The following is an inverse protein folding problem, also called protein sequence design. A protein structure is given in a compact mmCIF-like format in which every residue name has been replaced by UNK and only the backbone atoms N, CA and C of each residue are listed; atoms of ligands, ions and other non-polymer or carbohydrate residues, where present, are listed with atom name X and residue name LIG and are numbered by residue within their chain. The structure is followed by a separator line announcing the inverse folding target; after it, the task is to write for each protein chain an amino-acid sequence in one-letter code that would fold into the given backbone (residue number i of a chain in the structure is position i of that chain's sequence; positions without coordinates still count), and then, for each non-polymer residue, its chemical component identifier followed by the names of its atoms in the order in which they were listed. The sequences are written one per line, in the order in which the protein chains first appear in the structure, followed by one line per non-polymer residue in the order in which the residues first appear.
data_IF_405301684673
#
_entry.id   IF_405301684673
#
_cell.length_a   1.000
_cell.length_b   1.000
_cell.length_c   1.000
_cell.angle_alpha   90.00
_cell.angle_beta   90.00
_cell.angle_gamma   90.00
#
_symmetry.space_group_name_H-M   'P 1'
#
loop_
_entity.id
_entity.type
_entity.pdbx_description
1 polymer ?
#
# COMPACT_ATOMS: atom_id res chain seq x y z
N UNK A 1 41.53 4.00 32.48
CA UNK A 1 40.37 3.41 32.35
C UNK A 1 40.66 1.80 33.13
N UNK A 2 39.59 1.74 34.39
CA UNK A 2 40.33 0.43 35.15
C UNK A 2 39.23 -0.68 34.75
N UNK A 3 39.03 -1.65 34.36
CA UNK A 3 38.36 -2.89 34.56
C UNK A 3 38.38 -3.94 36.01
N UNK A 4 37.16 -3.59 36.29
CA UNK A 4 37.14 -4.44 37.40
C UNK A 4 37.51 -6.34 37.42
N UNK A 5 37.99 -6.37 38.28
CA UNK A 5 38.34 -7.94 38.57
C UNK A 5 38.04 -8.14 39.64
N UNK A 6 37.61 -9.86 39.97
CA UNK A 6 37.47 -10.00 41.47
C UNK A 6 38.76 -10.08 42.46
N UNK A 7 38.19 -10.91 43.45
CA UNK A 7 39.00 -11.15 45.04
C UNK A 7 40.06 -12.10 44.62
N UNK A 8 39.90 -13.32 43.81
CA UNK A 8 40.65 -13.93 43.64
C UNK A 8 41.49 -14.02 42.36
N UNK A 9 41.62 -13.54 41.47
CA UNK A 9 42.58 -12.37 40.53
C UNK A 9 42.55 -13.25 39.18
N UNK A 10 41.20 -14.48 38.90
CA UNK A 10 41.00 -15.14 37.80
C UNK A 10 40.08 -14.36 36.55
N UNK A 11 40.30 -14.60 35.43
CA UNK A 11 40.14 -14.07 34.63
C UNK A 11 38.57 -14.59 34.12
N UNK A 12 37.16 -14.44 34.03
CA UNK A 12 35.94 -14.62 34.12
C UNK A 12 35.83 -14.99 32.26
N UNK A 13 36.45 -16.07 32.07
CA UNK A 13 36.13 -16.75 30.15
C UNK A 13 34.42 -17.51 30.70
N UNK A 14 33.54 -16.92 30.73
CA UNK A 14 31.77 -17.42 30.31
C UNK A 14 32.17 -17.90 29.05
N UNK A 15 32.48 -19.26 29.02
CA UNK A 15 32.22 -20.10 27.83
C UNK A 15 30.58 -20.38 27.88
N UNK A 16 29.92 -19.88 27.22
CA UNK A 16 28.68 -20.20 26.93
C UNK A 16 28.70 -21.63 25.99
N UNK A 17 28.40 -22.42 26.35
CA UNK A 17 28.90 -23.75 25.46
C UNK A 17 26.83 -24.04 25.38
N UNK A 18 26.44 -23.60 24.30
CA UNK A 18 24.82 -23.99 23.70
C UNK A 18 24.74 -24.77 23.35
N UNK A 19 23.78 -26.21 24.12
CA UNK A 19 23.60 -27.63 23.50
C UNK A 19 22.76 -27.30 22.62
N UNK A 20 23.32 -27.67 21.31
CA UNK A 20 22.60 -28.06 20.00
C UNK A 20 22.38 -29.17 19.47
N UNK A 21 21.30 -29.45 20.18
CA UNK A 21 20.23 -30.66 20.22
C UNK A 21 20.23 -31.22 18.78
N UNK A 22 21.47 -32.16 18.45
CA UNK A 22 21.28 -32.91 17.01
C UNK A 22 20.08 -34.34 17.25
N UNK A 23 19.19 -33.57 16.80
CA UNK A 23 17.55 -34.69 16.41
C UNK A 23 18.35 -35.25 15.38
N UNK A 24 18.47 -36.28 15.47
CA UNK A 24 18.79 -37.87 14.68
C UNK A 24 17.98 -38.17 13.89
N UNK A 25 17.70 -37.40 12.58
CA UNK A 25 16.54 -38.10 12.04
C UNK A 25 16.76 -38.72 10.91
N UNK A 26 16.36 -40.05 11.34
CA UNK A 26 16.67 -41.36 10.22
C UNK A 26 15.79 -41.15 9.20
N UNK A 27 16.11 -41.27 8.44
CA UNK A 27 16.06 -41.03 6.86
C UNK A 27 15.45 -42.63 6.81
N UNK A 28 14.27 -42.86 6.16
CA UNK A 28 13.82 -44.26 5.47
C UNK A 28 13.91 -43.63 4.35
N UNK A 29 14.46 -44.81 2.95
CA UNK A 29 14.50 -44.34 1.52
C UNK A 29 13.63 -44.54 0.76
N UNK A 30 12.68 -43.39 0.68
CA UNK A 30 11.37 -43.27 -0.41
C UNK A 30 11.60 -43.86 -1.88
N UNK A 31 12.66 -44.03 -2.34
CA UNK A 31 13.01 -45.06 -3.63
C UNK A 31 11.56 -45.67 -4.12
N UNK A 32 10.70 -46.45 -3.27
CA UNK A 32 9.82 -47.59 -3.48
C UNK A 32 8.54 -46.84 -3.62
N UNK A 33 7.80 -45.66 -2.90
CA UNK A 33 7.12 -44.54 -3.36
C UNK A 33 7.08 -43.83 -4.72
N UNK A 34 8.22 -43.79 -5.38
CA UNK A 34 7.81 -42.88 -6.90
C UNK A 34 7.85 -43.55 -7.73
N UNK A 35 7.77 -45.02 -7.96
CA UNK A 35 7.46 -46.12 -8.79
C UNK A 35 5.58 -46.53 -8.99
N UNK A 36 4.79 -46.38 -8.05
CA UNK A 36 3.44 -46.98 -7.69
C UNK A 36 3.15 -45.49 -8.50
N UNK A 37 3.07 -44.15 -8.25
CA UNK A 37 3.04 -43.10 -8.68
C UNK A 37 2.70 -42.74 -10.59
N UNK A 38 3.69 -43.17 -11.23
CA UNK A 38 4.50 -42.76 -12.19
C UNK A 38 3.43 -44.18 -13.38
N UNK A 39 2.69 -45.40 -12.85
CA UNK A 39 2.07 -46.68 -13.06
C UNK A 39 0.49 -45.75 -13.16
N UNK A 40 -0.02 -45.30 -12.35
CA UNK A 40 -1.22 -44.63 -12.46
C UNK A 40 -1.43 -43.86 -13.41
N UNK A 41 -0.52 -42.90 -13.83
CA UNK A 41 -0.88 -41.92 -15.13
C UNK A 41 -0.92 -42.78 -15.84
N UNK A 42 -0.24 -43.65 -16.30
CA UNK A 42 -0.14 -44.55 -17.70
C UNK A 42 -1.79 -44.99 -17.82
N UNK A 43 -2.18 -45.84 -16.71
CA UNK A 43 -3.71 -46.48 -17.12
C UNK A 43 -4.50 -45.84 -17.33
N UNK A 44 -4.96 -44.51 -17.25
CA UNK A 44 -5.69 -43.55 -17.50
C UNK A 44 -5.56 -42.75 -18.30
N UNK A 45 -4.76 -43.18 -19.70
CA UNK A 45 -4.56 -42.19 -21.06
C UNK A 45 -4.98 -43.55 -21.95
N UNK A 46 -6.08 -44.30 -21.82
CA UNK A 46 -6.26 -45.63 -22.67
C UNK A 46 -7.86 -46.21 -22.74
N UNK A 47 -8.50 -45.29 -21.83
CA UNK A 47 -10.18 -45.49 -22.11
C UNK A 47 -10.82 -44.62 -21.82
N UNK A 48 -10.91 -43.38 -23.07
CA UNK A 48 -11.92 -42.65 -23.12
C UNK A 48 -11.97 -41.36 -24.63
N UNK A 49 -12.01 -42.47 -25.50
CA UNK A 49 -12.37 -41.99 -26.84
C UNK A 49 -14.22 -42.00 -26.95
N UNK A 50 -14.78 -40.84 -27.77
CA UNK A 50 -16.03 -40.89 -27.59
C UNK A 50 -16.55 -40.33 -26.63
N UNK A 51 -16.51 -38.61 -27.02
CA UNK A 51 -17.98 -37.98 -27.47
C UNK A 51 -16.83 -36.23 -27.57
N UNK A 52 -16.51 -36.04 -28.72
CA UNK A 52 -16.04 -34.80 -29.01
C UNK A 52 -17.28 -34.02 -29.21
N UNK A 53 -17.86 -33.19 -27.89
CA UNK A 53 -18.32 -32.04 -28.15
C UNK A 53 -17.56 -30.74 -28.32
N UNK A 54 -17.93 -30.53 -29.39
CA UNK A 54 -16.99 -28.73 -29.57
C UNK A 54 -17.57 -27.65 -28.74
N UNK A 55 -16.64 -27.74 -27.58
CA UNK A 55 -16.52 -26.46 -26.69
C UNK A 55 -15.31 -25.75 -27.65
N UNK A 56 -16.11 -24.55 -28.54
CA UNK A 56 -14.89 -23.66 -28.81
C UNK A 56 -14.64 -22.87 -27.96
N UNK A 57 -13.52 -22.65 -27.65
CA UNK A 57 -12.47 -21.58 -26.80
C UNK A 57 -12.77 -20.08 -27.14
N UNK A 58 -13.69 -20.17 -26.14
CA UNK A 58 -13.90 -18.61 -26.03
C UNK A 58 -12.74 -17.59 -25.39
N UNK A 59 -12.31 -17.46 -26.69
CA UNK A 59 -11.22 -16.02 -27.15
C UNK A 59 -11.28 -15.23 -25.12
N UNK A 60 -10.03 -14.97 -24.99
CA UNK A 60 -9.67 -14.43 -23.30
C UNK A 60 -10.64 -13.25 -23.30
N UNK A 61 -11.74 -12.93 -22.86
CA UNK A 61 -12.77 -11.72 -23.56
C UNK A 61 -11.54 -10.71 -22.05
N UNK A 62 -11.22 -10.22 -23.46
CA UNK A 62 -10.71 -8.63 -23.22
C UNK A 62 -11.35 -7.77 -21.34
N UNK A 63 -10.95 -7.68 -20.43
CA UNK A 63 -11.47 -7.13 -19.20
C UNK A 63 -11.08 -5.54 -19.83
N UNK A 64 -12.39 -5.39 -20.18
CA UNK A 64 -12.09 -4.03 -20.66
C UNK A 64 -11.76 -2.80 -19.63
N UNK A 65 -9.85 -2.41 -20.73
CA UNK A 65 -9.06 -1.66 -20.43
C UNK A 65 -10.59 -0.59 -19.63
N UNK A 66 -10.59 -0.22 -18.24
CA UNK A 66 -11.40 1.07 -18.39
C UNK A 66 -10.38 2.42 -18.32
N UNK A 67 -10.99 2.67 -20.02
CA UNK A 67 -10.28 3.81 -20.50
C UNK A 67 -11.01 4.93 -19.99
N UNK A 68 -10.58 5.07 -18.61
CA UNK A 68 -11.17 6.44 -18.15
C UNK A 68 -9.91 7.66 -18.72
N UNK A 69 -10.50 8.18 -19.96
CA UNK A 69 -9.47 9.14 -19.93
C UNK A 69 -9.83 9.67 -19.19
N UNK A 70 -8.17 10.46 -18.77
CA UNK A 70 -8.50 11.71 -17.22
C UNK A 70 -9.51 12.79 -17.61
N UNK A 71 -10.04 13.25 -16.99
CA UNK A 71 -11.08 13.74 -17.18
C UNK A 71 -10.46 15.03 -17.41
N UNK A 72 -10.67 15.88 -18.99
CA UNK A 72 -10.19 17.00 -19.48
C UNK A 72 -10.26 17.52 -18.44
N UNK A 73 -8.97 18.46 -17.81
CA UNK A 73 -8.79 19.23 -16.78
C UNK A 73 -9.18 20.53 -17.37
N UNK A 74 -10.92 20.90 -17.45
CA UNK A 74 -11.24 22.46 -17.97
C UNK A 74 -10.43 23.48 -17.61
N UNK A 75 -9.66 24.36 -18.33
CA UNK A 75 -9.05 25.42 -19.04
C UNK A 75 -8.94 25.88 -17.16
N UNK A 76 -7.80 25.97 -16.85
CA UNK A 76 -7.29 26.90 -15.39
C UNK A 76 -8.25 28.25 -16.20
N UNK A 77 -9.17 28.46 -14.63
CA UNK A 77 -9.95 29.68 -15.25
C UNK A 77 -9.03 30.46 -14.00
N UNK A 78 -8.49 31.54 -15.45
CA UNK A 78 -7.50 32.71 -14.29
C UNK A 78 -8.28 32.94 -13.16
N UNK A 79 -8.30 33.59 -12.40
CA UNK A 79 -8.64 33.84 -10.76
C UNK A 79 -9.56 34.69 -11.20
N UNK A 80 -10.80 34.46 -11.04
CA UNK A 80 -11.92 35.42 -11.41
C UNK A 80 -11.40 36.26 -10.55
N UNK A 81 -11.83 37.84 -10.20
CA UNK A 81 -12.32 38.15 -9.28
C UNK A 81 -12.65 38.08 -8.03
N UNK A 82 -12.44 37.46 -7.36
CA UNK A 82 -12.63 37.26 -5.89
C UNK A 82 -14.22 36.90 -5.55
N UNK A 83 -14.72 35.75 -5.58
CA UNK A 83 -16.39 35.84 -5.36
C UNK A 83 -16.36 34.63 -3.77
N UNK A 84 -15.17 34.57 -3.23
CA UNK A 84 -14.77 34.48 -1.84
C UNK A 84 -14.54 35.16 -0.83
N UNK A 85 -14.14 34.63 0.49
CA UNK A 85 -13.34 34.94 1.61
C UNK A 85 -12.00 35.29 1.60
N UNK A 86 -11.25 34.53 0.18
CA UNK A 86 -9.85 34.55 0.31
C UNK A 86 -9.48 35.81 -0.36
N UNK A 87 -8.68 36.36 -0.11
CA UNK A 87 -7.22 37.46 -0.79
C UNK A 87 -6.51 36.21 -1.49
N UNK A 88 -6.91 36.30 -2.62
CA UNK A 88 -5.69 35.12 -3.13
C UNK A 88 -4.15 36.17 -3.70
N UNK A 89 -4.07 37.24 -3.57
CA UNK A 89 -3.27 38.43 -4.08
C UNK A 89 -2.46 38.10 -2.86
N UNK A 90 -2.90 37.95 -1.52
CA UNK A 90 -2.07 37.98 -0.19
C UNK A 90 -1.82 36.29 0.15
N UNK A 91 -2.90 35.32 -0.52
CA UNK A 91 -2.26 34.08 -0.55
C UNK A 91 -0.91 34.02 -1.61
N UNK A 92 -1.04 34.26 -2.75
CA UNK A 92 -0.08 34.33 -3.66
C UNK A 92 1.48 34.91 -3.24
N UNK A 93 1.20 35.91 -2.58
CA UNK A 93 2.69 36.98 -2.34
C UNK A 93 3.25 36.12 -0.78
N UNK A 94 2.40 35.41 -0.07
CA UNK A 94 2.61 34.73 1.31
C UNK A 94 3.08 33.43 0.54
N UNK A 95 2.82 32.38 -0.10
CA UNK A 95 3.87 31.46 -0.88
C UNK A 95 4.74 31.78 -1.65
N UNK A 96 4.54 32.61 -2.52
CA UNK A 96 6.10 33.21 -3.07
C UNK A 96 7.47 33.41 -2.23
N UNK A 97 6.68 34.24 -0.70
CA UNK A 97 7.70 34.09 0.14
C UNK A 97 8.30 33.23 1.18
N UNK A 98 7.00 31.98 1.01
CA UNK A 98 7.97 30.77 1.34
C UNK A 98 8.57 29.60 1.09
N UNK A 99 8.35 30.13 -0.80
CA UNK A 99 8.92 29.28 -1.68
C UNK A 99 10.35 30.21 -2.03
N UNK A 100 11.25 31.24 -1.08
CA UNK A 100 12.63 31.73 -0.92
C UNK A 100 12.90 30.28 0.14
N UNK A 101 12.00 29.79 0.77
CA UNK A 101 13.18 29.05 1.73
C UNK A 101 14.10 27.34 0.35
N UNK A 102 15.15 27.70 0.64
CA UNK A 102 15.56 26.80 -0.11
C UNK A 102 15.43 25.28 -0.10
N UNK A 103 14.86 25.16 0.42
CA UNK A 103 14.26 23.25 1.18
C UNK A 103 13.12 23.32 0.31
N UNK A 104 12.19 24.03 -0.02
CA UNK A 104 10.83 24.24 -0.63
C UNK A 104 11.09 23.98 -2.07
N UNK A 105 11.22 23.29 -2.93
CA UNK A 105 11.91 22.95 -4.13
C UNK A 105 10.66 23.33 -5.26
N UNK A 106 9.32 22.89 -4.91
CA UNK A 106 7.67 22.75 -5.49
C UNK A 106 6.92 22.43 -5.18
N UNK A 107 5.49 23.44 -4.98
CA UNK A 107 4.66 23.18 -4.55
C UNK A 107 3.33 23.63 -5.55
N UNK A 108 2.40 22.84 -5.48
CA UNK A 108 1.15 22.94 -6.02
C UNK A 108 0.08 23.77 -5.13
N UNK A 109 -0.70 24.41 -5.32
CA UNK A 109 -1.83 24.61 -4.29
C UNK A 109 -3.34 24.51 -5.40
N UNK A 110 -4.12 24.39 -4.67
CA UNK A 110 -6.07 24.22 -5.16
C UNK A 110 -6.56 24.70 -3.98
N UNK A 111 -7.64 25.63 -4.52
CA UNK A 111 -8.21 26.21 -3.65
C UNK A 111 -10.07 25.72 -4.21
N UNK A 112 -10.73 25.34 -3.37
CA UNK A 112 -12.20 25.00 -3.90
C UNK A 112 -12.81 25.59 -3.12
N UNK A 113 -14.25 26.73 -3.34
CA UNK A 113 -15.34 27.41 -2.32
C UNK A 113 -16.23 26.91 -3.94
N UNK A 114 -17.49 27.05 -2.89
CA UNK A 114 -18.85 26.83 -3.42
C UNK A 114 -18.83 25.30 -4.40
N UNK A 115 -17.87 24.27 -4.33
CA UNK A 115 -17.49 22.99 -5.09
C UNK A 115 -16.85 23.32 -6.41
N UNK A 116 -16.65 24.38 -6.39
CA UNK A 116 -15.55 24.81 -7.59
C UNK A 116 -13.80 25.98 -7.36
N UNK A 117 -12.95 25.11 -8.10
CA UNK A 117 -11.83 25.67 -8.33
C UNK A 117 -11.62 26.75 -8.47
N UNK A 118 -11.65 27.70 -7.09
CA UNK A 118 -11.20 29.43 -7.22
C UNK A 118 -9.63 29.56 -7.39
N UNK A 119 -8.72 28.83 -7.07
CA UNK A 119 -7.62 29.47 -7.45
C UNK A 119 -6.54 27.94 -7.75
N UNK A 120 -5.60 28.18 -8.80
CA UNK A 120 -4.62 26.81 -8.98
C UNK A 120 -3.82 27.34 -9.28
N UNK A 121 -2.41 26.77 -8.79
CA UNK A 121 -1.15 27.29 -9.05
C UNK A 121 -0.07 26.51 -8.42
N UNK A 122 1.12 26.46 -9.78
CA UNK A 122 2.15 25.68 -9.55
C UNK A 122 3.37 26.60 -8.99
N UNK A 123 4.02 26.28 -7.91
CA UNK A 123 5.22 27.25 -7.64
C UNK A 123 6.60 26.18 -7.51
N UNK A 124 7.68 26.95 -8.32
CA UNK A 124 9.25 26.24 -8.08
C UNK A 124 9.55 25.00 -9.23
N UNK A 125 9.94 24.01 -9.21
CA UNK A 125 9.95 23.17 -9.98
C UNK A 125 9.92 21.57 -9.21
N UNK A 126 10.18 20.50 -10.30
CA UNK A 126 9.50 19.13 -9.56
C UNK A 126 10.89 18.66 -9.09
N UNK A 127 12.09 19.44 -9.48
CA UNK A 127 13.04 19.06 -8.68
C UNK A 127 14.60 20.13 -9.15
N UNK A 128 15.44 19.89 -8.11
CA UNK A 128 16.86 20.97 -7.73
C UNK A 128 17.04 21.78 -8.80
N UNK A 129 17.68 20.53 -9.72
CA UNK A 129 17.88 20.55 -11.28
C UNK A 129 17.70 19.99 -12.15
N UNK A 130 17.47 20.61 -13.76
CA UNK A 130 16.56 19.70 -14.54
C UNK A 130 15.26 19.74 -13.82
N UNK A 131 14.72 20.26 -13.13
CA UNK A 131 12.91 19.43 -12.88
C UNK A 131 12.29 20.91 -13.93
N UNK A 132 10.88 19.99 -14.19
CA UNK A 132 10.06 20.97 -14.83
C UNK A 132 9.53 21.94 -13.87
N UNK A 133 9.25 23.23 -14.32
CA UNK A 133 7.97 23.73 -13.53
C UNK A 133 6.97 22.97 -12.92
N UNK A 134 6.56 23.18 -11.82
CA UNK A 134 5.34 22.78 -11.17
C UNK A 134 4.19 23.53 -12.07
N UNK A 135 3.16 22.58 -12.23
CA UNK A 135 1.77 22.82 -12.82
C UNK A 135 0.58 21.78 -12.76
N UNK A 136 -0.57 22.50 -12.80
CA UNK A 136 -1.48 21.89 -12.30
C UNK A 136 -1.86 20.29 -12.29
N UNK A 137 -1.18 20.07 -13.46
CA UNK A 137 -0.66 18.10 -14.32
C UNK A 137 0.07 17.60 -13.20
N UNK A 138 1.18 18.51 -12.53
CA UNK A 138 2.08 17.92 -12.07
C UNK A 138 2.13 16.85 -10.97
N UNK A 139 2.47 15.61 -10.95
CA UNK A 139 1.89 14.44 -10.34
C UNK A 139 2.48 14.46 -9.00
N UNK A 140 2.66 14.47 -7.49
CA UNK A 140 3.00 14.25 -6.15
C UNK A 140 2.93 13.12 -6.01
N UNK A 141 3.48 12.67 -4.45
CA UNK A 141 3.42 11.54 -3.76
C UNK A 141 2.91 11.76 -3.02
N UNK A 142 1.55 12.02 -2.88
CA UNK A 142 0.62 12.50 -1.64
C UNK A 142 0.52 11.53 -0.28
N UNK A 143 1.26 10.92 -0.14
CA UNK A 143 1.76 10.29 1.39
C UNK A 143 0.50 9.72 2.05
N UNK A 144 0.65 10.12 3.41
CA UNK A 144 -0.36 10.24 4.49
C UNK A 144 -1.88 10.50 3.98
N UNK A 145 -1.93 10.97 2.97
CA UNK A 145 -3.16 11.88 2.77
C UNK A 145 -4.20 10.33 2.02
N UNK A 146 -3.52 9.17 1.70
CA UNK A 146 -4.50 8.29 1.21
C UNK A 146 -4.98 7.72 2.35
N UNK A 147 -4.68 7.95 3.61
CA UNK A 147 -5.15 7.24 4.56
C UNK A 147 -6.83 8.05 4.69
N UNK A 148 -7.10 9.20 4.24
CA UNK A 148 -8.72 10.09 4.52
C UNK A 148 -9.21 9.23 3.03
N UNK A 149 -8.70 8.43 2.16
CA UNK A 149 -9.19 8.07 1.21
C UNK A 149 -9.72 6.55 1.28
N UNK A 150 -8.81 6.24 1.85
CA UNK A 150 -8.99 4.62 2.42
C UNK A 150 -9.82 4.76 3.25
N UNK A 151 -10.33 5.73 4.45
CA UNK A 151 -11.24 5.87 5.63
C UNK A 151 -12.68 5.87 5.10
N UNK A 152 -12.21 6.88 3.90
CA UNK A 152 -13.96 7.13 3.12
C UNK A 152 -14.68 6.52 2.63
N UNK A 153 -13.27 5.21 1.87
CA UNK A 153 -14.37 4.27 1.25
C UNK A 153 -14.63 2.44 2.37
N UNK A 154 -13.52 3.13 3.44
CA UNK A 154 -14.57 2.04 4.58
C UNK A 154 -15.54 2.37 5.12
N UNK A 155 -15.85 3.66 4.95
CA UNK A 155 -16.97 4.09 5.54
C UNK A 155 -18.36 4.23 4.30
N UNK A 156 -18.49 3.98 3.49
CA UNK A 156 -18.83 3.64 2.19
C UNK A 156 -19.13 2.25 2.14
N UNK A 157 -18.19 1.37 2.64
CA UNK A 157 -18.55 -0.15 2.27
C UNK A 157 -19.40 -0.30 3.95
N UNK A 158 -19.25 0.16 4.58
CA UNK A 158 -19.89 -0.04 5.98
C UNK A 158 -21.41 0.92 5.61
N UNK A 159 -21.69 1.55 5.12
CA UNK A 159 -23.22 1.90 4.75
C UNK A 159 -23.78 1.28 3.40
N UNK A 160 -23.26 0.49 2.65
CA UNK A 160 -23.39 -0.42 2.14
C UNK A 160 -23.85 -1.82 2.60
N UNK A 161 -23.09 -2.16 3.78
CA UNK A 161 -23.01 -3.28 4.65
C UNK A 161 -22.41 -4.32 4.39
N UNK A 162 -21.57 -3.88 3.30
CA UNK A 162 -20.31 -5.07 3.12
C UNK A 162 -19.54 -5.27 4.39
N UNK A 163 -19.31 -4.15 5.02
CA UNK A 163 -18.73 -4.34 6.69
C UNK A 163 -19.38 -3.67 7.87
N UNK A 164 -18.98 -3.89 8.88
CA UNK A 164 -19.65 -3.41 10.12
C UNK A 164 -18.00 -2.68 10.34
N UNK A 165 -18.52 -1.21 10.67
CA UNK A 165 -16.98 -0.97 11.34
C UNK A 165 -16.74 -1.58 12.98
N UNK A 166 -17.77 -2.23 13.69
CA UNK A 166 -17.57 -2.96 14.87
C UNK A 166 -17.05 -4.33 14.76
N UNK A 167 -16.81 -4.46 13.62
CA UNK A 167 -16.12 -5.79 13.36
C UNK A 167 -15.15 -6.03 13.56
N UNK A 168 -14.71 -7.12 14.26
CA UNK A 168 -13.08 -6.94 15.02
C UNK A 168 -12.19 -7.82 13.68
N UNK A 169 -10.99 -7.11 13.46
CA UNK A 169 -9.67 -7.60 12.26
C UNK A 169 -9.56 -8.50 11.86
N UNK A 170 -10.10 -9.75 13.18
CA UNK A 170 -9.54 -11.12 12.91
C UNK A 170 -11.01 -11.86 11.93
N UNK A 171 -12.19 -10.88 11.58
CA UNK A 171 -13.04 -11.60 10.69
C UNK A 171 -12.69 -11.63 9.22
N UNK A 172 -11.85 -10.69 8.73
CA UNK A 172 -10.75 -10.69 7.61
C UNK A 172 -10.00 -11.05 7.01
N UNK A 173 -9.70 -12.35 7.74
CA UNK A 173 -8.57 -13.45 7.69
C UNK A 173 -7.23 -12.66 7.27
N UNK A 174 -7.37 -11.67 8.30
CA UNK A 174 -5.83 -10.92 8.35
C UNK A 174 -4.63 -11.41 8.62
N UNK A 175 -3.20 -11.42 8.01
CA UNK A 175 -2.04 -11.76 8.84
C UNK A 175 -1.35 -11.00 9.77
N UNK A 176 -2.46 -9.91 10.06
CA UNK A 176 -2.20 -9.03 10.67
C UNK A 176 -1.95 -9.77 12.78
N UNK A 177 -0.60 -10.17 13.43
CA UNK A 177 -0.70 -10.45 14.66
C UNK A 177 -0.24 -9.25 15.51
N UNK A 178 -1.12 -9.25 16.85
CA UNK A 178 -0.50 -7.90 17.78
C UNK A 178 -0.80 -8.59 19.20
N UNK A 179 0.16 -8.09 19.55
CA UNK A 179 0.37 -8.55 20.90
C UNK A 179 -1.01 -9.11 21.98
N UNK A 180 -1.55 -9.86 22.54
CA UNK A 180 -2.30 -10.37 23.29
C UNK A 180 -3.23 -10.51 22.60
N UNK A 181 -3.13 -11.38 21.55
CA UNK A 181 -3.85 -11.58 19.84
C UNK A 181 -5.11 -10.20 20.14
N UNK A 182 -4.40 -9.25 20.58
CA UNK A 182 -5.86 -8.11 20.32
C UNK A 182 -6.40 -7.47 18.98
N UNK A 183 -5.82 -8.25 17.59
CA UNK A 183 -6.82 -8.58 16.62
C UNK A 183 -7.86 -9.25 16.17
N UNK A 184 -8.17 -10.12 17.49
CA UNK A 184 -9.33 -10.64 17.75
C UNK A 184 -10.63 -9.95 18.33
N UNK A 185 -9.91 -8.68 18.87
CA UNK A 185 -11.01 -7.20 19.95
C UNK A 185 -11.02 -6.25 19.10
N UNK A 186 -9.97 -5.98 18.70
CA UNK A 186 -9.71 -4.38 18.02
C UNK A 186 -10.49 -3.92 15.93
N UNK A 187 -11.56 -3.42 16.41
CA UNK A 187 -12.21 -3.40 15.42
C UNK A 187 -11.96 -1.94 14.57
N UNK A 188 -12.47 -2.42 13.13
CA UNK A 188 -12.53 -1.22 11.86
C UNK A 188 -12.56 -0.30 12.35
N UNK A 189 -13.28 0.69 13.21
CA UNK A 189 -13.39 1.62 13.92
C UNK A 189 -12.35 1.84 14.47
N UNK A 190 -11.82 1.23 15.71
CA UNK A 190 -10.27 1.43 15.90
C UNK A 190 -9.02 1.43 15.20
N UNK A 191 -9.10 0.98 13.63
CA UNK A 191 -7.93 0.99 12.74
C UNK A 191 -8.16 2.32 12.23
N UNK A 192 -9.32 2.48 12.08
CA UNK A 192 -9.38 4.17 11.57
C UNK A 192 -9.86 5.31 12.38
N UNK A 193 -9.55 5.48 13.39
CA UNK A 193 -9.65 6.21 14.77
C UNK A 193 -8.02 7.01 14.86
#
# INVERSE_FOLDING_TARGET
MLRPRDSAGRRLTKFYRTRVNTYAFRRRPRWRTAAAVVAVVAAVGAAGLTVSRCVAPKKPEQTAAVSAAPPALAPLVAPETSRGQIDYRVLDARIQAMMADKTMQGLAIAVVEDGRLAFVKGYGRTAPEGGEPVKAETIFRWASLSKTVAGTLSAQLAQDGVLSLTDPLGKFGTSLRLPNDAQRTLTVEDLLA
#
